data_IF_745349682644
#
_entry.id   IF_745349682644
#
_cell.length_a   1.000
_cell.length_b   1.000
_cell.length_c   1.000
_cell.angle_alpha   90.00
_cell.angle_beta   90.00
_cell.angle_gamma   90.00
#
_symmetry.space_group_name_H-M   'P 1'
#
loop_
_entity.id
_entity.type
_entity.pdbx_description
1 polymer ?
#
# COMPACT_ATOMS: atom_id res chain seq x y z
N UNK A 1 8.88 -1.84 23.87
CA UNK A 1 7.16 -1.90 24.01
C UNK A 1 6.80 -2.98 22.49
N UNK A 2 6.17 -3.84 22.56
CA UNK A 2 5.71 -4.82 21.29
C UNK A 2 4.01 -4.48 20.94
N UNK A 3 3.43 -5.06 19.95
CA UNK A 3 2.30 -4.79 19.69
C UNK A 3 2.01 -6.33 19.05
N UNK A 4 0.41 -6.86 18.60
CA UNK A 4 -0.42 -7.34 18.29
C UNK A 4 -1.11 -7.01 16.97
N UNK A 5 -0.68 -7.14 15.41
CA UNK A 5 -1.83 -6.31 14.68
C UNK A 5 -3.07 -6.96 14.49
N UNK A 6 -3.49 -6.37 13.32
CA UNK A 6 -4.73 -6.53 13.12
C UNK A 6 -5.07 -8.36 12.25
N UNK A 7 -3.88 -8.81 12.20
CA UNK A 7 -3.67 -9.97 11.65
C UNK A 7 -3.43 -10.98 12.96
N UNK A 8 -3.81 -10.75 14.30
CA UNK A 8 -3.75 -11.35 15.63
C UNK A 8 -3.76 -12.82 15.24
N UNK A 9 -3.18 -13.30 15.24
CA UNK A 9 -2.82 -15.15 14.79
C UNK A 9 -2.40 -15.93 15.76
N UNK A 10 -2.75 -16.06 16.96
CA UNK A 10 -2.26 -17.14 17.83
C UNK A 10 -3.23 -18.16 18.31
N UNK A 11 -2.88 -19.10 18.29
CA UNK A 11 -3.92 -20.51 18.89
C UNK A 11 -3.38 -21.47 19.84
N UNK A 12 -3.85 -21.19 21.32
CA UNK A 12 -3.42 -22.29 22.18
C UNK A 12 -3.32 -23.98 21.84
N UNK A 13 -2.67 -24.84 22.51
CA UNK A 13 -2.98 -26.60 22.27
C UNK A 13 -2.89 -26.93 23.91
N UNK A 14 -3.20 -28.15 24.17
CA UNK A 14 -3.41 -28.34 25.32
C UNK A 14 -3.18 -30.15 24.61
N UNK A 15 -2.42 -31.15 24.73
CA UNK A 15 -2.43 -32.60 24.77
C UNK A 15 -2.69 -32.87 26.19
N UNK A 16 -3.33 -34.27 26.57
CA UNK A 16 -3.65 -35.06 27.97
C UNK A 16 -4.31 -36.17 27.51
N UNK A 17 -4.40 -37.14 28.51
CA UNK A 17 -4.88 -38.50 28.05
C UNK A 17 -6.47 -39.05 27.71
N UNK A 18 -6.75 -37.88 27.54
CA UNK A 18 -8.10 -37.78 26.44
C UNK A 18 -8.41 -37.41 25.15
N UNK A 19 -6.69 -37.02 24.66
CA UNK A 19 -6.39 -36.56 23.53
C UNK A 19 -5.72 -34.96 23.11
N UNK A 20 -6.12 -34.41 21.79
CA UNK A 20 -5.18 -33.34 21.29
C UNK A 20 -6.45 -32.41 21.49
N UNK A 21 -6.06 -30.88 22.14
CA UNK A 21 -7.38 -29.53 22.43
C UNK A 21 -6.92 -28.97 21.50
N UNK A 22 -7.24 -27.99 20.67
CA UNK A 22 -7.12 -26.41 20.07
C UNK A 22 -7.91 -25.70 20.72
N UNK A 23 -8.00 -24.22 20.93
CA UNK A 23 -8.16 -23.44 21.36
C UNK A 23 -9.45 -22.83 19.96
N UNK A 24 -10.71 -22.49 20.66
CA UNK A 24 -11.91 -22.12 19.76
C UNK A 24 -12.01 -21.07 19.28
N UNK A 25 -11.44 -20.79 17.93
CA UNK A 25 -11.82 -19.63 17.56
C UNK A 25 -13.14 -19.30 16.86
N UNK A 26 -13.57 -18.05 17.13
CA UNK A 26 -14.90 -17.82 16.47
C UNK A 26 -14.90 -18.19 14.56
N UNK A 27 -16.27 -18.53 14.59
CA UNK A 27 -16.42 -19.28 13.30
C UNK A 27 -17.43 -18.25 12.42
N UNK A 28 -18.00 -17.32 12.80
CA UNK A 28 -18.91 -16.46 12.40
C UNK A 28 -19.13 -15.47 12.67
N UNK A 29 -17.54 -14.06 12.38
CA UNK A 29 -17.12 -13.31 11.99
C UNK A 29 -18.02 -11.65 11.85
N UNK A 30 -18.84 -12.34 11.09
CA UNK A 30 -20.37 -11.38 10.69
C UNK A 30 -21.14 -10.78 11.70
N UNK A 31 -21.61 -11.45 12.74
CA UNK A 31 -22.07 -11.46 14.24
C UNK A 31 -21.68 -9.99 14.77
N UNK A 32 -20.03 -9.29 14.07
CA UNK A 32 -19.59 -8.26 15.12
C UNK A 32 -19.97 -7.18 14.57
N UNK A 33 -20.41 -7.32 12.85
CA UNK A 33 -20.57 -5.99 11.91
C UNK A 33 -22.04 -5.80 12.23
N UNK A 34 -22.31 -4.67 12.85
CA UNK A 34 -23.96 -4.08 13.08
C UNK A 34 -24.32 -4.24 11.48
N UNK A 35 -25.95 -4.05 11.24
CA UNK A 35 -26.34 -4.15 10.35
C UNK A 35 -26.51 -2.74 9.50
N UNK A 36 -26.15 -1.69 10.12
CA UNK A 36 -26.01 -0.34 9.61
C UNK A 36 -25.02 -0.19 8.92
N UNK A 37 -23.67 -0.48 9.52
CA UNK A 37 -22.39 -0.40 9.01
C UNK A 37 -22.17 -1.54 7.90
N UNK A 38 -23.15 -2.54 7.48
CA UNK A 38 -22.60 -3.51 6.00
C UNK A 38 -23.08 -3.16 4.86
N UNK A 39 -23.88 -1.85 5.12
CA UNK A 39 -23.48 -1.14 3.63
C UNK A 39 -22.71 0.11 3.41
N UNK A 40 -22.17 0.11 1.75
CA UNK A 40 -21.12 0.73 2.01
C UNK A 40 -21.31 1.92 1.82
N UNK A 41 -20.45 2.76 2.68
CA UNK A 41 -20.47 4.30 3.15
C UNK A 41 -20.66 4.96 1.66
N UNK A 42 -20.95 5.77 1.12
CA UNK A 42 -21.30 6.40 -0.08
C UNK A 42 -20.62 7.98 0.66
N UNK A 43 -19.08 7.40 1.11
CA UNK A 43 -18.14 8.70 1.46
C UNK A 43 -17.63 9.11 -0.16
N UNK A 44 -17.58 10.70 -0.18
CA UNK A 44 -17.06 11.31 -1.36
C UNK A 44 -15.89 11.00 -1.55
N UNK A 45 -15.46 10.29 -3.08
CA UNK A 45 -13.86 10.14 -3.77
C UNK A 45 -14.10 10.48 -4.93
N UNK A 46 -12.66 11.11 -5.20
CA UNK A 46 -12.15 11.13 -6.33
C UNK A 46 -11.92 10.36 -6.95
N UNK A 47 -12.73 9.55 -8.37
CA UNK A 47 -12.01 8.85 -9.65
C UNK A 47 -10.56 9.22 -9.79
N UNK A 48 -9.91 8.41 -9.90
CA UNK A 48 -8.44 8.47 -11.01
C UNK A 48 -8.29 7.09 -11.51
N UNK A 49 -8.74 7.55 -13.25
CA UNK A 49 -8.47 6.62 -14.16
C UNK A 49 -7.05 6.38 -14.78
N UNK A 50 -6.38 5.36 -14.46
CA UNK A 50 -4.74 5.08 -14.13
C UNK A 50 -4.48 4.70 -15.65
N UNK A 51 -5.05 4.34 -16.92
CA UNK A 51 -5.37 4.10 -18.19
C UNK A 51 -4.74 4.91 -18.98
N UNK A 52 -4.65 6.23 -18.45
CA UNK A 52 -3.99 7.67 -19.09
C UNK A 52 -2.41 7.47 -18.87
N UNK A 53 -1.52 8.53 -19.04
CA UNK A 53 -0.29 8.55 -18.95
C UNK A 53 -0.26 9.48 -17.38
N UNK A 54 0.73 8.59 -16.28
CA UNK A 54 0.81 8.89 -14.96
C UNK A 54 0.73 10.24 -14.97
N UNK A 55 1.54 11.37 -15.61
CA UNK A 55 1.71 13.10 -15.69
C UNK A 55 0.22 13.53 -15.50
N UNK A 56 -0.80 12.69 -16.14
CA UNK A 56 -1.92 12.96 -16.23
C UNK A 56 -2.61 12.98 -14.68
N UNK A 57 -2.54 11.95 -14.05
CA UNK A 57 -3.04 11.43 -13.51
C UNK A 57 -2.35 12.26 -11.72
N UNK A 58 -0.95 12.60 -12.15
CA UNK A 58 -0.58 13.39 -11.16
C UNK A 58 -0.71 15.29 -11.32
N UNK A 59 -1.31 15.23 -12.23
CA UNK A 59 -1.90 16.88 -12.35
C UNK A 59 -3.53 17.24 -11.48
N UNK A 60 -4.04 16.17 -11.55
CA UNK A 60 -5.54 15.52 -10.74
C UNK A 60 -5.02 15.64 -9.18
N UNK A 61 -3.59 14.38 -9.27
CA UNK A 61 -3.56 14.26 -7.73
C UNK A 61 -3.07 15.99 -6.96
N UNK A 62 -2.12 16.68 -7.78
CA UNK A 62 -2.11 17.93 -7.64
C UNK A 62 -2.85 19.14 -6.90
N UNK A 63 -4.13 18.89 -7.25
CA UNK A 63 -5.44 19.69 -7.39
C UNK A 63 -6.17 19.09 -5.87
N UNK A 64 -5.58 18.05 -5.63
CA UNK A 64 -6.20 17.72 -4.16
C UNK A 64 -5.43 17.70 -2.92
N UNK A 65 -5.87 18.00 -1.96
CA UNK A 65 -5.12 18.44 -0.47
C UNK A 65 -4.57 16.90 0.21
N UNK A 66 -3.87 16.48 0.92
CA UNK A 66 -3.93 15.20 2.05
C UNK A 66 -5.00 15.45 2.19
N UNK A 67 -5.21 13.67 2.87
CA UNK A 67 -6.39 13.20 3.81
C UNK A 67 -7.89 13.07 2.68
N UNK A 68 -7.88 13.41 1.05
CA UNK A 68 -8.73 13.16 -0.32
C UNK A 68 -8.42 11.69 -0.37
N UNK A 69 -9.65 11.61 -0.19
CA UNK A 69 -10.26 9.75 -0.55
C UNK A 69 -9.93 9.88 -2.16
N UNK A 70 -9.18 8.70 -2.61
CA UNK A 70 -9.28 8.70 -4.22
C UNK A 70 -9.73 6.90 -4.51
N UNK A 71 -10.72 6.78 -5.52
CA UNK A 71 -10.92 5.37 -6.23
C UNK A 71 -9.81 5.19 -7.59
N UNK A 72 -8.86 4.62 -7.38
CA UNK A 72 -8.38 3.90 -8.52
C UNK A 72 -8.79 2.87 -9.54
N UNK A 73 -8.38 3.06 -10.55
CA UNK A 73 -8.87 1.84 -11.78
C UNK A 73 -7.87 2.28 -12.62
N UNK A 74 -7.13 1.04 -13.16
CA UNK A 74 -6.33 0.98 -14.24
C UNK A 74 -5.07 0.03 -13.83
N UNK A 75 -4.05 0.23 -14.45
CA UNK A 75 -2.55 -0.82 -14.06
C UNK A 75 -2.01 0.10 -12.66
N UNK A 76 -1.51 -0.54 -12.17
CA UNK A 76 -0.32 -0.79 -11.11
C UNK A 76 0.66 -1.79 -10.54
N UNK A 77 1.97 -0.91 -11.11
CA UNK A 77 3.19 -1.90 -10.60
C UNK A 77 3.37 -2.29 -9.35
N UNK A 78 3.30 -3.41 -8.88
CA UNK A 78 3.56 -3.81 -7.22
C UNK A 78 5.33 -4.38 -7.19
N UNK A 79 5.85 -3.36 -6.79
CA UNK A 79 7.26 -3.64 -6.00
C UNK A 79 7.73 -3.47 -4.74
N UNK A 80 8.78 -4.33 -4.00
CA UNK A 80 8.98 -4.19 -2.37
C UNK A 80 9.99 -4.40 -2.30
N UNK A 81 10.66 -4.55 -0.91
CA UNK A 81 12.55 -4.42 -0.51
C UNK A 81 13.16 -4.78 -1.57
N UNK A 82 13.35 -6.55 -1.95
CA UNK A 82 14.36 -6.89 -2.69
C UNK A 82 14.43 -6.62 -4.11
N UNK A 83 13.21 -6.17 -4.54
CA UNK A 83 12.89 -5.73 -6.19
C UNK A 83 13.50 -3.93 -6.21
N UNK A 84 13.02 -3.44 -5.30
CA UNK A 84 13.97 -1.68 -5.16
C UNK A 84 15.31 -1.88 -4.90
N UNK A 85 15.97 -2.78 -4.20
CA UNK A 85 16.91 -3.45 -3.83
C UNK A 85 17.44 -3.49 -5.24
N UNK A 86 17.48 -4.22 -6.14
CA UNK A 86 18.12 -4.72 -7.32
C UNK A 86 17.80 -3.79 -8.25
N UNK A 87 16.50 -3.05 -8.57
CA UNK A 87 16.23 -1.51 -9.35
C UNK A 87 16.96 -0.80 -8.75
N UNK A 88 17.62 -0.56 -7.56
CA UNK A 88 18.93 0.61 -7.12
C UNK A 88 20.12 0.12 -7.93
N UNK A 89 20.27 -1.33 -7.50
CA UNK A 89 22.04 -1.62 -8.17
C UNK A 89 21.69 -1.41 -9.59
N UNK A 90 20.81 -1.46 -10.24
CA UNK A 90 20.85 -1.37 -11.71
C UNK A 90 21.26 0.29 -11.87
N UNK A 91 20.70 1.31 -11.38
CA UNK A 91 20.78 2.46 -11.02
C UNK A 91 22.09 3.23 -10.81
N UNK A 92 22.97 2.28 -9.87
CA UNK A 92 24.11 2.39 -9.26
C UNK A 92 24.63 2.37 -10.73
N UNK A 93 24.49 0.98 -11.30
CA UNK A 93 25.50 0.35 -12.53
C UNK A 93 25.30 1.32 -13.51
N UNK A 94 24.37 2.72 -13.33
CA UNK A 94 24.28 3.82 -14.42
C UNK A 94 23.11 2.68 -15.56
N UNK A 95 22.77 1.96 -15.95
CA UNK A 95 21.63 1.54 -16.19
C UNK A 95 20.49 2.45 -15.85
N UNK A 96 19.21 2.47 -17.19
CA UNK A 96 17.90 2.92 -16.65
C UNK A 96 17.21 3.01 -16.01
N UNK A 97 16.59 3.93 -15.20
CA UNK A 97 15.11 3.90 -14.70
C UNK A 97 13.87 2.33 -15.38
N UNK A 98 13.21 2.04 -14.80
CA UNK A 98 12.46 0.97 -15.54
C UNK A 98 11.41 1.90 -15.96
N UNK A 99 11.06 1.33 -17.44
CA UNK A 99 9.62 2.17 -17.42
C UNK A 99 8.25 1.91 -16.72
N UNK A 100 8.71 1.03 -16.25
CA UNK A 100 6.96 0.67 -15.72
C UNK A 100 7.22 1.24 -14.28
N UNK A 101 7.82 1.23 -13.17
CA UNK A 101 8.22 2.43 -12.64
C UNK A 101 7.93 3.89 -12.41
N UNK A 102 8.31 4.54 -14.22
CA UNK A 102 7.60 5.59 -15.15
C UNK A 102 6.53 5.85 -14.99
N UNK A 103 5.48 4.77 -15.85
CA UNK A 103 4.92 5.37 -16.22
C UNK A 103 3.13 4.58 -15.55
N UNK A 104 3.71 4.41 -14.09
CA UNK A 104 2.68 3.33 -13.20
C UNK A 104 2.61 3.99 -11.89
N UNK A 105 1.90 3.71 -10.86
CA UNK A 105 2.12 4.16 -9.58
C UNK A 105 2.85 2.41 -9.40
N UNK A 106 3.66 2.84 -8.11
CA UNK A 106 4.54 1.82 -7.54
C UNK A 106 3.29 1.09 -6.00
N UNK A 107 2.95 0.31 -5.96
CA UNK A 107 2.23 -0.42 -4.84
C UNK A 107 3.20 -1.49 -3.90
N UNK A 108 3.24 -1.07 -2.91
CA UNK A 108 4.56 -1.77 -2.40
C UNK A 108 3.58 -3.10 -1.41
N UNK A 109 3.62 -3.75 -1.95
CA UNK A 109 2.92 -5.54 -2.24
C UNK A 109 3.30 -6.51 -2.22
N UNK A 110 2.78 -7.95 -1.79
CA UNK A 110 3.85 -8.97 -2.05
C UNK A 110 2.40 -9.67 -2.00
N UNK A 111 1.91 -10.65 -2.86
CA UNK A 111 0.71 -11.62 -3.40
C UNK A 111 1.46 -12.65 -2.46
N UNK A 112 -0.24 -13.31 -1.60
CA UNK A 112 -0.25 -14.85 -1.45
C UNK A 112 -0.37 -15.14 -2.88
N UNK A 113 -0.34 -16.52 -2.17
CA UNK A 113 -0.78 -17.66 -3.31
C UNK A 113 -2.06 -17.58 -4.11
N UNK A 114 -2.24 -17.78 -5.38
CA UNK A 114 -3.55 -17.73 -5.98
C UNK A 114 -4.24 -19.08 -5.31
N UNK A 115 -5.37 -19.00 -5.52
CA UNK A 115 -6.53 -19.64 -4.99
C UNK A 115 -6.97 -19.98 -6.20
N UNK A 116 -7.43 -21.42 -6.64
CA UNK A 116 -8.31 -21.51 -8.12
C UNK A 116 -9.26 -20.95 -8.12
N UNK A 117 -9.13 -20.29 -9.63
CA UNK A 117 -10.64 -19.53 -10.04
C UNK A 117 -10.47 -18.50 -9.44
N UNK A 118 -9.11 -17.52 -8.65
CA UNK A 118 -9.21 -16.52 -8.24
C UNK A 118 -8.36 -15.28 -8.84
N UNK A 119 -8.14 -14.12 -9.09
CA UNK A 119 -7.65 -13.37 -9.90
C UNK A 119 -6.48 -13.29 -9.49
N UNK A 120 -6.34 -13.09 -7.75
CA UNK A 120 -4.98 -13.24 -7.06
C UNK A 120 -5.18 -14.05 -6.10
N UNK A 121 -4.40 -14.48 -4.80
CA UNK A 121 -4.05 -14.83 -3.55
C UNK A 121 -4.48 -13.06 -2.85
N UNK A 122 -4.73 -13.03 -1.32
CA UNK A 122 -4.45 -12.00 -0.68
C UNK A 122 -3.32 -11.01 -1.06
N UNK A 123 -3.64 -9.84 -1.31
CA UNK A 123 -2.98 -8.61 -2.09
C UNK A 123 -2.84 -7.37 -1.08
N UNK A 124 -2.60 -7.24 0.11
CA UNK A 124 -2.71 -5.78 1.52
C UNK A 124 -1.11 -5.40 0.96
N UNK A 125 -1.39 -4.15 1.45
CA UNK A 125 0.14 -3.07 1.52
C UNK A 125 1.01 -3.60 2.32
N UNK A 126 2.07 -3.33 2.19
CA UNK A 126 3.28 -3.47 2.95
C UNK A 126 3.63 -2.22 3.59
N UNK A 127 4.47 -2.56 5.15
CA UNK A 127 4.82 -0.65 5.31
C UNK A 127 5.65 0.01 4.54
N UNK A 128 5.25 1.08 4.12
CA UNK A 128 5.96 1.72 3.03
C UNK A 128 7.21 2.65 3.63
N UNK A 129 7.67 2.42 5.04
CA UNK A 129 9.06 3.61 5.63
C UNK A 129 10.04 2.38 5.02
N UNK A 130 9.89 1.63 5.08
CA UNK A 130 11.07 0.13 4.50
C UNK A 130 11.62 0.18 3.32
N UNK A 131 11.07 1.38 2.49
CA UNK A 131 11.49 1.14 1.33
C UNK A 131 11.88 3.19 0.54
N UNK A 132 11.67 3.76 2.34
CA UNK A 132 11.56 5.20 2.24
C UNK A 132 13.50 5.86 1.46
N UNK A 133 14.18 4.91 2.01
CA UNK A 133 15.63 5.45 1.33
C UNK A 133 15.83 5.04 -0.05
N UNK A 134 14.45 5.02 -0.92
CA UNK A 134 14.74 4.52 -2.22
C UNK A 134 14.55 5.85 -3.05
N UNK A 135 13.40 6.59 -1.88
CA UNK A 135 12.34 7.24 -2.70
C UNK A 135 13.11 8.45 -3.70
N UNK A 136 13.87 9.44 -3.26
CA UNK A 136 14.64 10.33 -3.66
C UNK A 136 15.17 10.19 -5.10
N UNK A 137 16.20 8.98 -4.54
CA UNK A 137 17.43 8.45 -5.63
C UNK A 137 15.92 7.86 -7.12
N UNK A 138 14.92 7.31 -6.88
CA UNK A 138 14.05 6.90 -7.75
C UNK A 138 13.30 7.81 -8.50
N UNK A 139 13.03 8.80 -7.49
CA UNK A 139 12.15 10.02 -8.32
C UNK A 139 13.01 10.62 -8.98
N UNK A 140 14.41 11.14 -8.97
CA UNK A 140 15.22 12.09 -9.24
C UNK A 140 15.76 11.05 -10.48
N UNK A 141 15.32 10.04 -10.82
CA UNK A 141 15.60 9.05 -11.89
C UNK A 141 14.40 9.10 -13.02
N UNK A 142 13.05 9.63 -12.29
CA UNK A 142 11.61 9.46 -13.01
C UNK A 142 11.20 8.48 -13.13
N UNK A 143 10.91 7.64 -11.59
CA UNK A 143 10.30 6.44 -11.44
C UNK A 143 10.01 6.85 -10.09
N UNK A 144 9.09 6.15 -9.72
CA UNK A 144 8.29 5.59 -8.08
C UNK A 144 7.67 7.45 -8.10
N UNK A 145 7.50 7.98 -8.54
CA UNK A 145 6.67 9.57 -9.07
C UNK A 145 5.11 9.64 -8.12
N UNK A 146 4.45 8.04 -7.76
CA UNK A 146 3.45 7.99 -7.44
C UNK A 146 3.52 6.43 -6.53
N UNK A 147 3.78 6.71 -5.31
CA UNK A 147 3.51 5.17 -4.40
C UNK A 147 2.06 4.91 -4.00
N UNK A 148 2.02 3.72 -3.49
CA UNK A 148 1.16 3.40 -2.59
C UNK A 148 1.54 2.24 -1.49
N UNK A 149 1.20 2.48 -0.48
CA UNK A 149 1.67 1.46 0.69
C UNK A 149 0.44 1.88 2.06
N UNK A 150 1.40 1.18 3.22
CA UNK A 150 0.35 1.42 4.80
C UNK A 150 1.40 2.17 5.46
N UNK A 151 0.99 2.84 6.55
CA UNK A 151 1.58 3.52 7.30
C UNK A 151 2.40 4.90 7.29
N UNK A 152 2.74 5.85 7.91
CA UNK A 152 3.55 6.90 8.20
C UNK A 152 4.95 6.75 7.60
N UNK A 153 5.35 7.76 6.99
CA UNK A 153 6.75 7.35 5.99
C UNK A 153 7.31 8.46 6.92
N UNK A 154 8.54 8.23 7.09
CA UNK A 154 9.69 9.53 7.31
C UNK A 154 9.55 10.86 6.27
N UNK A 155 10.33 11.88 7.09
CA UNK A 155 10.42 13.23 6.42
C UNK A 155 10.80 13.21 4.96
N UNK A 156 11.98 12.49 4.48
CA UNK A 156 12.82 12.36 3.47
C UNK A 156 11.55 12.13 2.32
N UNK A 157 10.65 11.52 2.34
CA UNK A 157 9.52 10.82 1.49
C UNK A 157 8.97 12.26 1.16
N UNK A 158 8.16 13.08 2.65
CA UNK A 158 8.00 14.60 1.91
C UNK A 158 8.95 15.40 1.31
N UNK A 159 10.00 15.08 1.56
CA UNK A 159 11.00 16.07 0.88
C UNK A 159 10.83 16.27 -0.59
N UNK A 160 11.09 14.43 -0.40
CA UNK A 160 11.42 13.85 -2.02
C UNK A 160 10.15 14.38 -2.87
N UNK A 161 9.10 13.88 -2.47
CA UNK A 161 7.67 13.93 -3.46
C UNK A 161 7.61 15.73 -3.60
N UNK A 162 8.06 16.82 -2.56
CA UNK A 162 7.93 18.25 -2.74
C UNK A 162 8.94 18.46 -3.52
N UNK A 163 10.21 17.79 -3.42
CA UNK A 163 11.23 18.19 -5.04
C UNK A 163 11.40 17.93 -6.46
N UNK A 164 10.37 16.77 -6.61
CA UNK A 164 10.24 15.60 -7.54
C UNK A 164 8.62 15.90 -8.21
N UNK A 165 7.79 16.63 -7.02
CA UNK A 165 6.40 16.64 -7.66
C UNK A 165 5.77 15.21 -7.47
N UNK A 166 6.18 14.08 -6.68
CA UNK A 166 5.79 13.08 -6.17
C UNK A 166 4.25 12.98 -5.01
N UNK A 167 4.28 11.89 -5.22
CA UNK A 167 3.02 11.85 -4.13
C UNK A 167 3.07 10.66 -3.55
N UNK A 168 2.52 9.95 -2.04
CA UNK A 168 2.31 9.02 -1.59
C UNK A 168 0.67 8.91 -0.97
N UNK A 169 0.70 8.01 -1.48
CA UNK A 169 -1.38 7.21 -1.32
C UNK A 169 -1.06 5.81 0.20
N UNK A 170 -1.72 6.11 0.64
CA UNK A 170 -2.07 5.26 2.01
C UNK A 170 -3.24 4.34 1.39
N UNK A 171 -2.84 2.71 1.47
CA UNK A 171 -3.86 1.60 1.44
C UNK A 171 -4.72 1.13 2.73
N UNK A 172 -5.44 0.81 2.49
CA UNK A 172 -5.99 0.34 4.35
C UNK A 172 -5.34 -1.06 4.22
N UNK A 173 -4.47 -0.86 5.77
CA UNK A 173 -3.87 -2.47 5.99
C UNK A 173 -4.59 -3.28 6.75
N UNK A 174 -4.37 -4.26 6.54
CA UNK A 174 -5.13 -5.81 7.25
C UNK A 174 -5.99 -6.07 6.50
N UNK A 175 -6.55 -5.64 5.30
CA UNK A 175 -8.19 -5.99 4.84
C UNK A 175 -7.81 -6.45 3.30
N UNK A 176 -6.60 -7.52 3.23
CA UNK A 176 -6.06 -7.92 2.13
C UNK A 176 -6.80 -9.24 1.34
N UNK A 177 -7.68 -9.70 1.76
CA UNK A 177 -8.56 -10.96 1.30
C UNK A 177 -9.85 -9.85 0.76
N UNK A 178 -9.97 -9.04 0.84
CA UNK A 178 -11.20 -7.99 0.62
C UNK A 178 -10.79 -7.32 -0.35
N UNK A 179 -9.49 -6.77 -0.17
CA UNK A 179 -8.61 -6.02 -1.30
C UNK A 179 -8.93 -6.57 -2.86
N UNK A 180 -8.15 -7.89 -2.46
CA UNK A 180 -7.67 -9.09 -3.63
C UNK A 180 -9.11 -9.09 -4.59
N UNK A 181 -10.38 -9.79 -3.17
CA UNK A 181 -11.30 -10.03 -4.17
C UNK A 181 -12.38 -9.07 -5.09
N UNK A 182 -12.21 -8.17 -4.16
CA UNK A 182 -13.34 -7.18 -4.45
C UNK A 182 -12.27 -6.09 -5.76
N UNK A 183 -11.51 -5.58 -5.71
CA UNK A 183 -10.53 -4.75 -6.54
C UNK A 183 -9.51 -5.29 -7.55
N UNK A 184 -9.18 -6.45 -7.41
CA UNK A 184 -8.03 -6.36 -8.40
C UNK A 184 -8.90 -7.95 -9.12
N UNK A 185 -8.34 -7.39 -10.21
CA UNK A 185 -9.13 -7.86 -11.73
C UNK A 185 -7.91 -9.21 -12.26
N UNK A 186 -7.02 -8.75 -12.51
CA UNK A 186 -5.84 -9.44 -13.04
C UNK A 186 -4.33 -9.25 -12.38
N UNK A 187 -3.62 -10.11 -11.99
CA UNK A 187 -2.11 -10.02 -11.45
C UNK A 187 -1.48 -10.75 -12.36
N UNK A 188 -0.25 -10.14 -12.98
CA UNK A 188 1.23 -11.03 -13.89
C UNK A 188 2.68 -11.05 -13.54
N UNK A 189 3.65 -11.84 -13.52
CA UNK A 189 4.49 -11.57 -13.38
C UNK A 189 5.06 -10.54 -14.40
N UNK A 190 6.03 -9.02 -14.28
CA UNK A 190 7.08 -8.30 -14.76
C UNK A 190 8.18 -8.83 -14.84
N UNK A 191 8.55 -8.71 -13.93
CA UNK A 191 10.15 -9.28 -13.72
C UNK A 191 10.62 -9.61 -12.11
N UNK A 192 11.81 -10.52 -12.70
CA UNK A 192 12.29 -11.57 -11.40
C UNK A 192 11.73 -11.90 -10.67
N UNK A 193 10.89 -13.25 -11.38
CA UNK A 193 9.74 -14.40 -11.33
C UNK A 193 10.95 -15.54 -10.20
N UNK A 194 11.87 -15.62 -10.23
CA UNK A 194 12.74 -16.19 -8.75
C UNK A 194 12.72 -15.57 -7.75
N UNK A 195 12.08 -14.19 -7.10
CA UNK A 195 12.06 -13.29 -6.07
C UNK A 195 10.84 -13.90 -6.02
N UNK A 196 9.32 -14.63 -6.04
CA UNK A 196 8.59 -15.64 -5.58
C UNK A 196 7.61 -14.13 -5.39
N UNK A 197 7.04 -13.63 -4.17
CA UNK A 197 6.04 -12.76 -3.47
C UNK A 197 6.69 -11.40 -3.70
N UNK A 198 8.34 -11.48 -4.11
CA UNK A 198 8.94 -10.18 -4.16
C UNK A 198 9.36 -9.83 -5.41
N UNK A 199 8.85 -10.29 -6.80
CA UNK A 199 8.75 -10.40 -7.65
C UNK A 199 8.14 -8.56 -7.85
N UNK A 200 8.40 -8.09 -9.43
CA UNK A 200 7.66 -7.17 -9.69
C UNK A 200 6.51 -7.74 -10.77
N UNK A 201 5.11 -7.01 -10.52
CA UNK A 201 3.86 -7.79 -10.95
C UNK A 201 3.39 -6.35 -11.43
N UNK A 202 2.50 -6.83 -12.86
CA UNK A 202 1.44 -5.46 -13.13
C UNK A 202 0.13 -6.45 -12.40
N UNK A 203 -0.92 -5.44 -11.78
CA UNK A 203 -2.01 -5.59 -11.15
C UNK A 203 -2.83 -4.51 -11.83
N UNK A 204 -4.03 -5.26 -12.25
CA UNK A 204 -5.45 -4.49 -12.90
C UNK A 204 -6.45 -4.17 -11.86
N UNK A 205 -6.31 -3.13 -11.24
CA UNK A 205 -8.00 -2.69 -10.36
C UNK A 205 -9.13 -2.07 -10.90
N UNK A 206 -9.76 -2.24 -9.94
CA UNK A 206 -11.12 -1.60 -10.47
C UNK A 206 -11.61 -0.95 -8.79
N UNK A 207 -11.28 0.29 -9.12
CA UNK A 207 -12.36 1.56 -7.72
C UNK A 207 -11.43 0.73 -6.59
N UNK A 208 -9.90 0.59 -6.48
CA UNK A 208 -9.25 0.48 -5.81
C UNK A 208 -9.69 1.68 -4.59
N UNK A 209 -9.71 1.63 -3.06
CA UNK A 209 -9.85 2.46 -2.38
C UNK A 209 -8.35 2.97 -1.93
N UNK A 210 -8.03 4.62 -1.89
CA UNK A 210 -6.87 5.03 -1.15
C UNK A 210 -6.61 6.26 -0.53
N UNK A 211 -5.86 6.81 -0.22
CA UNK A 211 -5.70 8.03 0.69
C UNK A 211 -4.44 8.86 0.22
N UNK A 212 -4.49 10.59 -0.16
CA UNK A 212 -3.68 11.41 -0.50
C UNK A 212 -2.69 11.50 1.24
N UNK A 213 -1.49 10.73 1.56
CA UNK A 213 -0.93 11.04 2.92
C UNK A 213 0.57 11.94 2.14
N UNK A 214 1.00 12.08 1.13
CA UNK A 214 1.97 13.06 1.19
C UNK A 214 1.50 13.80 -0.46
N UNK A 215 1.60 14.88 -0.47
CA UNK A 215 1.86 15.74 -1.66
C UNK A 215 2.88 15.84 -1.96
N UNK A 216 2.85 16.72 -3.67
CA UNK A 216 4.04 17.77 -4.24
C UNK A 216 4.31 18.88 -3.61
N UNK A 217 3.32 19.10 -2.44
CA UNK A 217 4.02 20.69 -1.93
C UNK A 217 4.54 20.37 -0.51
N UNK A 218 4.80 19.12 -0.19
CA UNK A 218 5.67 18.96 1.42
C UNK A 218 4.54 19.05 2.17
N UNK A 219 2.80 18.41 1.81
CA UNK A 219 2.10 18.26 3.12
C UNK A 219 2.04 16.64 3.82
N UNK A 220 2.04 16.98 4.74
CA UNK A 220 1.91 14.84 5.33
C UNK A 220 0.86 14.88 6.28
N UNK A 221 -0.14 14.18 5.59
CA UNK A 221 -1.20 13.92 6.56
C UNK A 221 -1.00 13.92 7.96
N UNK A 222 -0.52 13.08 8.34
CA UNK A 222 0.05 12.22 9.71
C UNK A 222 0.67 13.51 10.62
N UNK A 223 1.56 13.96 10.10
CA UNK A 223 2.54 15.55 10.38
C UNK A 223 0.81 16.23 11.15
N UNK A 224 0.02 16.84 10.37
CA UNK A 224 -0.97 17.57 10.46
C UNK A 224 -1.89 17.38 11.52
N UNK A 225 -2.37 15.82 11.51
CA UNK A 225 -2.91 15.13 12.05
C UNK A 225 -2.51 15.33 13.89
N UNK A 226 -1.40 15.07 13.77
CA UNK A 226 -0.26 14.96 15.37
C UNK A 226 0.31 16.64 15.40
N UNK A 227 0.25 17.57 14.47
CA UNK A 227 0.02 19.15 15.36
C UNK A 227 -1.29 19.29 15.84
N UNK A 228 -2.25 19.12 15.37
CA UNK A 228 -3.94 18.78 15.67
C UNK A 228 -4.22 18.28 16.71
N UNK A 229 -4.03 17.35 16.97
CA UNK A 229 -4.53 16.81 18.26
C UNK A 229 -3.42 16.09 19.29
N UNK A 230 -2.13 16.81 18.71
CA UNK A 230 -1.38 16.99 19.82
C UNK A 230 -1.86 16.56 21.11
N UNK A 231 -1.84 15.49 22.19
CA UNK A 231 -2.01 15.64 23.51
C UNK A 231 -1.04 16.45 24.55
N UNK A 232 -1.00 17.42 24.96
CA UNK A 232 -0.52 18.24 25.51
C UNK A 232 0.77 17.43 26.85
N UNK A 233 -0.38 16.44 27.25
CA UNK A 233 0.68 15.60 28.38
C UNK A 233 1.29 14.51 28.42
N UNK A 234 1.12 14.18 26.51
CA UNK A 234 1.57 13.08 26.69
C UNK A 234 3.26 13.07 25.64
N UNK A 235 4.19 12.45 26.30
CA UNK A 235 6.11 12.72 26.14
C UNK A 235 5.96 12.62 24.54
N UNK A 236 6.54 13.59 23.66
CA UNK A 236 6.93 13.69 22.22
C UNK A 236 6.97 12.34 22.10
N UNK A 237 6.89 11.17 21.09
CA UNK A 237 7.86 10.06 20.91
C UNK A 237 8.68 9.90 20.09
N UNK A 238 9.29 9.73 20.23
CA UNK A 238 10.85 9.29 19.64
C UNK A 238 10.65 8.31 18.45
#
# INVERSE_FOLDING_TARGET
>A
MALSCSADRNIKAKINKHGIWLEKLEHNPGQYIPASLREENHAQHVQLDLNRPLRDVMQDLARLPVGTRVSLSGPIVVARDIAHAKIKARLDNAEPMPDYLKHHIVYYAGPAKTPENMACGSLGPTTGGRMDGYVDTFQAAGGSLVMLSKGNRSQQVTDACHKHGGFNLGSIGGAAALLAQEYVKSLRCLEYPELGMEAVWMMEVENLPAFILVDDKGNNFFSQFEQQHRCASCPAGH
#
